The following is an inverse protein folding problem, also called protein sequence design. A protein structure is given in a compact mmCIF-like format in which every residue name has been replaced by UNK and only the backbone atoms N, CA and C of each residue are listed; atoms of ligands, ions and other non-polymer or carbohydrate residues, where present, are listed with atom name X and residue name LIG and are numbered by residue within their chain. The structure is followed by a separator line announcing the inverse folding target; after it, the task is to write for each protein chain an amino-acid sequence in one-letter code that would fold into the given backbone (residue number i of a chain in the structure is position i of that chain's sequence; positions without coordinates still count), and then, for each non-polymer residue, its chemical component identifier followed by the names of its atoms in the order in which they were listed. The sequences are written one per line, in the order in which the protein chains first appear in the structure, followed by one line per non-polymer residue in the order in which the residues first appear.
data_IF_779493144091
#
_entry.id   IF_779493144091
#
_cell.length_a   1.000
_cell.length_b   1.000
_cell.length_c   1.000
_cell.angle_alpha   90.00
_cell.angle_beta   90.00
_cell.angle_gamma   90.00
#
_symmetry.space_group_name_H-M   'P 1'
#
loop_
_entity.id
_entity.type
_entity.pdbx_description
1 polymer ?
#
# COMPACT_ATOMS: atom_id res chain seq x y z
N UNK A 1 -3.64 -1.72 12.16
CA UNK A 1 -5.52 -2.14 11.00
C UNK A 1 -5.60 -3.29 10.84
N UNK A 2 -7.14 -3.68 10.91
CA UNK A 2 -7.55 -5.37 10.42
C UNK A 2 -6.89 -6.07 9.42
N UNK A 3 -6.84 -7.19 9.19
CA UNK A 3 -6.04 -7.58 7.88
C UNK A 3 -6.95 -8.05 6.49
N UNK A 4 -8.31 -7.40 6.79
CA UNK A 4 -9.04 -6.66 5.53
C UNK A 4 -8.76 -5.72 4.99
N UNK A 5 -7.88 -4.79 5.51
CA UNK A 5 -7.66 -3.38 4.75
C UNK A 5 -7.01 -3.56 3.66
N UNK A 6 -6.72 -2.87 2.98
CA UNK A 6 -6.39 -2.92 1.69
C UNK A 6 -4.40 -2.57 2.08
N UNK A 7 -3.91 -1.91 2.89
CA UNK A 7 -2.10 -1.70 2.94
C UNK A 7 -2.01 -3.29 3.71
N UNK A 8 -2.92 -3.45 5.07
CA UNK A 8 -2.63 -4.76 5.85
C UNK A 8 -2.59 -5.67 4.76
N UNK A 9 -3.22 -6.03 4.17
CA UNK A 9 -3.63 -6.74 3.23
C UNK A 9 -2.67 -7.27 2.23
N UNK A 10 -2.07 -6.20 1.44
CA UNK A 10 -0.86 -6.27 0.41
C UNK A 10 0.65 -6.26 1.25
N UNK A 11 0.54 -5.97 2.18
CA UNK A 11 1.85 -6.11 2.64
C UNK A 11 1.91 -7.22 3.86
N UNK A 12 0.95 -7.96 4.16
CA UNK A 12 1.04 -9.04 4.67
C UNK A 12 0.82 -10.00 3.74
N UNK A 13 0.15 -9.84 2.59
CA UNK A 13 0.58 -10.97 0.81
C UNK A 13 1.88 -11.13 0.43
N UNK A 14 2.06 -9.84 0.40
CA UNK A 14 3.65 -9.68 -0.10
C UNK A 14 4.62 -10.34 0.47
N UNK A 15 4.63 -10.65 1.78
CA UNK A 15 5.02 -10.91 2.86
C UNK A 15 5.03 -12.55 2.67
N UNK A 16 3.70 -12.66 2.54
CA UNK A 16 3.20 -14.68 2.75
C UNK A 16 3.88 -15.17 1.27
N UNK A 17 3.74 -14.29 0.05
CA UNK A 17 4.32 -14.85 -1.12
C UNK A 17 5.67 -14.80 -1.28
N UNK A 18 6.65 -14.22 -0.47
CA UNK A 18 7.97 -13.89 -0.35
C UNK A 18 8.48 -15.50 0.17
N UNK A 19 7.76 -15.86 1.15
CA UNK A 19 8.13 -16.92 1.95
C UNK A 19 7.39 -18.71 1.80
N UNK A 20 6.83 -18.25 0.45
CA UNK A 20 5.96 -19.88 0.04
C UNK A 20 4.54 -19.47 0.33
N UNK A 21 4.50 -18.84 1.72
CA UNK A 21 3.01 -19.35 2.47
C UNK A 21 1.72 -18.90 1.27
N UNK A 22 1.68 -18.67 0.24
CA UNK A 22 0.39 -17.33 -0.21
C UNK A 22 1.22 -17.56 -1.76
N UNK A 23 -0.01 -18.15 -2.53
CA UNK A 23 0.73 -18.32 -4.05
C UNK A 23 0.11 -16.65 -4.92
N UNK A 24 -1.15 -16.11 -4.40
CA UNK A 24 -1.25 -15.13 -5.48
C UNK A 24 -2.13 -14.41 -4.10
N UNK A 25 -2.71 -12.87 -4.07
CA UNK A 25 -3.19 -12.29 -3.40
C UNK A 25 -4.33 -11.31 -4.80
N UNK A 26 -6.10 -11.51 -4.29
CA UNK A 26 -7.24 -11.03 -4.66
C UNK A 26 -7.23 -9.54 -4.36
N UNK A 27 -7.49 -8.76 -5.28
CA UNK A 27 -7.55 -7.21 -4.95
C UNK A 27 -9.43 -7.13 -5.50
N UNK A 28 -9.78 -5.36 -5.47
CA UNK A 28 -10.64 -5.21 -6.40
C UNK A 28 -9.78 -4.12 -7.10
N UNK A 29 -10.71 -3.15 -7.54
CA UNK A 29 -10.24 -2.33 -8.54
C UNK A 29 -8.89 -1.67 -8.26
N UNK A 30 -8.00 -1.97 -9.14
CA UNK A 30 -6.16 -1.89 -8.67
C UNK A 30 -6.00 -0.39 -9.14
N UNK A 31 -6.88 0.50 -9.96
CA UNK A 31 -6.64 1.77 -10.49
C UNK A 31 -7.42 3.27 -9.74
N UNK A 32 -8.11 2.44 -8.72
CA UNK A 32 -8.46 3.61 -7.66
C UNK A 32 -7.48 4.00 -6.65
N UNK A 33 -7.01 5.51 -6.76
CA UNK A 33 -6.33 6.20 -5.99
C UNK A 33 -7.23 6.65 -4.83
N UNK A 34 -6.22 6.14 -3.49
CA UNK A 34 -6.66 6.93 -2.13
C UNK A 34 -5.04 7.81 -1.62
N UNK A 35 -5.17 8.30 -0.63
CA UNK A 35 -4.85 9.08 0.20
C UNK A 35 -4.29 8.46 1.33
N UNK A 36 -2.89 7.79 1.73
CA UNK A 36 -2.20 6.85 2.49
C UNK A 36 -1.58 7.69 3.76
N UNK A 37 -1.54 7.66 4.80
CA UNK A 37 -1.10 8.53 5.77
C UNK A 37 -0.38 7.75 7.15
N UNK A 38 0.76 8.16 7.26
CA UNK A 38 1.22 7.24 8.56
C UNK A 38 0.54 7.39 9.91
N UNK A 39 0.28 6.27 10.46
CA UNK A 39 -0.59 6.21 11.86
C UNK A 39 -0.13 7.41 12.75
N UNK A 40 1.63 7.75 12.99
CA UNK A 40 2.30 8.34 13.68
C UNK A 40 1.78 10.00 13.60
N UNK A 41 1.97 10.35 11.77
CA UNK A 41 1.26 11.72 11.84
C UNK A 41 -0.10 11.88 12.03
N UNK A 42 -0.78 10.80 12.23
CA UNK A 42 -2.63 11.06 12.53
C UNK A 42 -2.47 11.08 14.24
N UNK A 43 -1.82 10.47 14.63
CA UNK A 43 -1.42 10.69 16.32
C UNK A 43 -1.18 11.94 16.53
N UNK A 44 -0.23 12.70 16.19
CA UNK A 44 0.39 13.91 16.48
C UNK A 44 -0.48 14.69 16.09
N UNK A 45 -1.65 15.15 14.89
CA UNK A 45 -2.83 15.71 14.50
C UNK A 45 -3.72 15.77 15.91
N UNK A 46 -4.42 14.32 16.06
CA UNK A 46 -4.62 13.94 16.98
C UNK A 46 -4.61 14.58 18.52
N UNK A 47 -3.40 14.89 18.78
CA UNK A 47 -2.72 15.58 20.15
C UNK A 47 -3.03 17.37 19.78
N UNK A 48 -2.37 17.26 18.41
CA UNK A 48 -2.57 19.18 18.06
C UNK A 48 -3.66 19.54 18.65
N UNK A 49 -5.28 18.72 17.57
CA UNK A 49 -6.64 19.41 17.96
C UNK A 49 -7.06 19.08 19.31
N UNK A 50 -6.38 18.28 20.20
CA UNK A 50 -6.69 18.75 22.09
C UNK A 50 -6.23 19.36 22.06
N UNK A 51 -5.14 20.48 21.64
CA UNK A 51 -4.61 21.51 22.64
C UNK A 51 -5.18 22.76 22.15
N UNK A 52 -6.79 22.43 21.46
CA UNK A 52 -6.88 23.82 20.56
C UNK A 52 -7.82 24.74 21.95
N UNK A 53 -8.14 25.62 22.37
CA UNK A 53 -9.14 26.00 23.23
C UNK A 53 -10.10 26.59 23.02
N UNK A 54 -10.62 26.03 21.72
CA UNK A 54 -12.05 26.04 20.89
C UNK A 54 -12.25 24.98 19.72
N UNK A 55 -12.96 23.80 20.29
CA UNK A 55 -13.30 22.41 19.61
C UNK A 55 -13.21 23.03 17.93
N UNK A 56 -12.72 22.32 17.24
CA UNK A 56 -13.24 22.74 15.65
C UNK A 56 -13.15 21.39 14.84
N UNK A 57 -13.77 20.94 13.70
CA UNK A 57 -13.31 20.16 12.72
C UNK A 57 -12.10 20.07 12.06
N UNK A 58 -11.51 19.00 11.99
CA UNK A 58 -10.12 18.78 10.86
C UNK A 58 -10.45 18.27 9.98
N UNK A 59 -10.01 18.13 8.92
CA UNK A 59 -9.78 17.02 7.95
C UNK A 59 -7.92 16.47 7.79
N UNK A 60 -7.85 15.41 8.30
CA UNK A 60 -6.54 15.26 7.81
C UNK A 60 -5.88 14.28 7.41
N UNK A 61 -5.19 14.69 5.94
CA UNK A 61 -4.74 14.00 5.29
C UNK A 61 -3.33 14.33 4.70
N UNK A 62 -2.70 13.45 3.83
CA UNK A 62 -1.72 13.91 3.50
C UNK A 62 -1.62 14.86 2.17
N UNK A 63 -2.58 15.38 1.30
CA UNK A 63 -3.03 15.03 0.12
C UNK A 63 -2.45 14.69 -1.04
N UNK A 64 -1.96 13.53 -0.72
CA UNK A 64 -1.39 13.13 -1.77
C UNK A 64 -1.58 11.25 -2.02
N UNK A 65 -2.36 11.33 -3.67
CA UNK A 65 -3.04 10.01 -3.69
C UNK A 65 -2.15 8.34 -4.43
N UNK A 66 -2.53 7.47 -4.52
CA UNK A 66 -1.66 7.03 -4.99
C UNK A 66 -2.40 5.75 -5.58
N UNK A 67 -2.48 5.15 -6.49
CA UNK A 67 -3.12 4.05 -6.93
C UNK A 67 -2.85 2.78 -6.24
N UNK A 68 -3.81 1.86 -6.27
CA UNK A 68 -3.66 0.33 -5.62
C UNK A 68 -2.57 -0.66 -6.22
N UNK A 69 -2.62 -0.24 -7.39
CA UNK A 69 -1.60 -0.45 -8.53
C UNK A 69 0.03 -0.71 -8.14
N UNK A 70 0.17 1.53 -7.62
CA UNK A 70 1.28 1.56 -7.22
C UNK A 70 1.93 1.26 -5.78
N UNK A 71 0.86 1.12 -4.90
CA UNK A 71 1.11 0.59 -3.58
C UNK A 71 1.57 -0.78 -3.88
N UNK A 72 0.30 -1.96 -4.80
CA UNK A 72 1.64 -2.95 -4.59
C UNK A 72 2.89 -3.28 -5.25
N UNK A 73 3.43 -2.18 -6.56
CA UNK A 73 4.70 -2.20 -6.78
C UNK A 73 5.93 -1.78 -5.70
N UNK A 74 5.28 -0.58 -4.94
CA UNK A 74 6.21 -0.22 -3.64
C UNK A 74 6.24 -1.46 -2.57
N UNK A 75 4.88 -1.83 -2.66
CA UNK A 75 5.25 -3.27 -1.28
C UNK A 75 5.91 -4.54 -1.80
N UNK A 76 6.05 -4.76 -2.72
CA UNK A 76 6.96 -5.56 -3.60
C UNK A 76 8.26 -5.17 -3.79
N UNK A 77 8.55 -4.06 -4.56
CA UNK A 77 9.79 -3.61 -4.72
C UNK A 77 10.72 -3.16 -3.29
N UNK A 78 9.71 -2.94 -1.89
CA UNK A 78 10.57 -3.21 -0.68
C UNK A 78 11.17 -4.34 -0.48
N UNK A 79 10.94 -5.39 -1.39
CA UNK A 79 11.68 -7.06 -0.85
C UNK A 79 12.68 -7.11 -2.23
N UNK A 80 13.03 -6.22 -2.68
CA UNK A 80 13.68 -6.22 -4.15
C UNK A 80 13.00 -7.36 -5.07
N UNK A 81 11.80 -7.15 -5.04
CA UNK A 81 10.97 -7.57 -6.19
C UNK A 81 10.18 -7.04 -7.37
N UNK A 82 10.21 -6.95 -8.64
CA UNK A 82 9.38 -6.15 -9.48
C UNK A 82 8.23 -7.07 -10.09
N UNK A 83 7.21 -6.33 -9.94
CA UNK A 83 6.05 -6.91 -10.85
C UNK A 83 5.81 -6.01 -11.64
N UNK A 84 5.13 -6.71 -13.05
CA UNK A 84 4.67 -6.24 -14.35
C UNK A 84 3.03 -6.47 -14.18
N UNK A 85 1.88 -5.02 -14.41
CA UNK A 85 0.89 -5.61 -14.39
C UNK A 85 0.26 -6.06 -16.27
N UNK A 86 -0.44 -6.73 -16.38
CA UNK A 86 -0.96 -7.35 -17.62
C UNK A 86 -2.22 -6.90 -17.71
N UNK A 87 -3.39 -6.77 -18.67
CA UNK A 87 -4.57 -6.69 -18.66
C UNK A 87 -5.37 -5.69 -18.32
N UNK A 88 -6.69 -5.31 -18.05
CA UNK A 88 -7.22 -4.74 -17.31
C UNK A 88 -8.54 -5.07 -16.96
N UNK A 89 -8.81 -4.44 -16.07
CA UNK A 89 -10.19 -4.04 -15.10
C UNK A 89 -10.60 -5.68 -14.26
N UNK A 90 -11.03 -6.18 -14.71
CA UNK A 90 -10.89 -7.51 -13.92
C UNK A 90 -10.18 -8.87 -14.28
N UNK A 91 -9.67 -8.62 -15.34
CA UNK A 91 -8.75 -9.86 -15.98
C UNK A 91 -7.23 -8.75 -15.45
N UNK A 92 -7.34 -8.10 -15.22
CA UNK A 92 -5.58 -7.15 -14.60
C UNK A 92 -4.88 -8.27 -13.71
N UNK A 93 -4.03 -8.70 -13.97
CA UNK A 93 -2.93 -9.58 -13.20
C UNK A 93 -1.58 -8.77 -12.82
N UNK A 94 -0.94 -8.97 -12.06
CA UNK A 94 0.38 -8.78 -12.20
C UNK A 94 1.20 -10.04 -11.63
N UNK A 95 2.43 -10.06 -12.24
CA UNK A 95 3.65 -11.17 -12.72
C UNK A 95 4.65 -11.07 -12.11
N UNK A 96 5.14 -11.84 -11.55
CA UNK A 96 6.98 -11.55 -10.98
C UNK A 96 7.59 -11.33 -12.21
N UNK A 97 8.64 -9.96 -12.20
CA UNK A 97 9.65 -10.20 -13.06
C UNK A 97 10.59 -10.11 -13.31
N UNK A 98 10.86 -9.34 -12.27
CA UNK A 98 13.09 -9.23 -11.45
C UNK A 98 12.90 -9.24 -9.83
N UNK A 99 13.95 -10.15 -9.62
CA UNK A 99 14.53 -10.18 -8.21
C UNK A 99 15.51 -9.29 -8.10
N UNK A 100 15.67 -8.45 -7.57
CA UNK A 100 16.89 -8.01 -7.00
C UNK A 100 17.28 -8.71 -5.38
N UNK A 101 18.52 -9.73 -5.51
CA UNK A 101 18.69 -10.61 -4.86
C UNK A 101 19.30 -10.09 -3.84
N UNK A 102 20.30 -9.28 -3.98
CA UNK A 102 20.98 -8.33 -2.66
C UNK A 102 19.95 -8.11 -2.00
N UNK A 103 18.53 -7.37 -2.35
CA UNK A 103 17.97 -6.83 -1.19
C UNK A 103 17.18 -7.89 -0.67
N UNK A 104 16.34 -8.85 -1.46
CA UNK A 104 15.74 -10.35 -1.17
C UNK A 104 15.68 -10.77 -0.22
N UNK A 105 17.72 -11.10 -0.49
CA UNK A 105 18.46 -11.56 0.78
C UNK A 105 18.36 -11.01 2.27
N UNK A 106 18.70 -9.41 2.25
CA UNK A 106 18.84 -8.47 3.36
C UNK A 106 17.11 -8.48 4.14
N UNK A 107 15.83 -8.45 3.28
CA UNK A 107 14.87 -8.81 3.96
C UNK A 107 13.46 -9.58 4.26
N UNK A 108 14.02 -11.09 3.37
CA UNK A 108 13.48 -11.77 3.35
C UNK A 108 14.12 -13.36 4.14
N UNK A 109 15.36 -13.01 3.11
CA UNK A 109 16.61 -14.18 3.83
C UNK A 109 17.15 -15.06 2.61
N UNK A 110 18.39 -15.98 2.48
CA UNK A 110 18.49 -16.41 1.64
C UNK A 110 18.11 -17.51 1.14
N UNK A 111 17.80 -18.41 2.43
CA UNK A 111 16.70 -19.70 2.19
C UNK A 111 15.26 -19.87 1.51
N UNK A 112 15.04 -18.40 1.27
CA UNK A 112 13.80 -18.45 0.39
C UNK A 112 14.12 -18.14 -0.90
N UNK A 113 15.31 -17.52 -1.77
CA UNK A 113 15.62 -16.92 -2.90
C UNK A 113 15.13 -18.04 -4.23
N UNK A 114 16.20 -19.51 -3.70
CA UNK A 114 16.02 -20.17 -4.36
C UNK A 114 14.26 -20.84 -5.14
N UNK A 115 13.62 -20.59 -4.35
CA UNK A 115 12.59 -21.41 -4.50
C UNK A 115 11.43 -19.85 -4.65
N UNK A 116 11.62 -18.64 -4.46
CA UNK A 116 10.99 -17.60 -5.09
C UNK A 116 11.82 -17.65 -6.47
N UNK A 117 12.90 -17.62 -6.59
CA UNK A 117 13.40 -17.74 -8.33
C UNK A 117 12.93 -18.44 -9.12
N UNK A 118 12.38 -19.78 -9.01
CA UNK A 118 11.49 -20.41 -9.32
C UNK A 118 9.85 -20.15 -9.84
N UNK A 119 9.40 -18.63 -9.27
CA UNK A 119 8.69 -18.36 -9.48
C UNK A 119 7.87 -17.32 -10.73
N UNK A 120 9.67 -16.64 -11.01
CA UNK A 120 9.41 -15.63 -12.12
C UNK A 120 8.39 -16.03 -13.39
N UNK A 121 7.89 -15.02 -13.46
CA UNK A 121 6.61 -15.50 -14.72
C UNK A 121 4.75 -16.02 -13.52
N UNK A 122 5.29 -16.35 -12.67
CA UNK A 122 3.89 -16.51 -12.16
C UNK A 122 3.35 -15.54 -11.80
N UNK A 123 1.78 -15.63 -11.80
CA UNK A 123 0.83 -14.57 -11.15
C UNK A 123 0.80 -14.47 -10.07
N UNK A 124 1.07 -13.42 -9.24
CA UNK A 124 1.11 -13.08 -7.93
C UNK A 124 -0.04 -11.90 -7.07
N UNK A 125 -0.57 -11.13 -8.47
CA UNK A 125 -1.62 -10.42 -7.84
C UNK A 125 -2.83 -10.63 -8.65
N UNK A 126 -3.88 -11.17 -8.70
CA UNK A 126 -5.26 -10.85 -9.37
C UNK A 126 -6.50 -10.06 -9.09
N UNK A 127 -7.47 -9.34 -9.77
CA UNK A 127 -8.73 -9.10 -9.36
C UNK A 127 -9.54 -10.11 -9.37
N UNK A 128 -10.50 -10.34 -8.14
CA UNK A 128 -11.25 -11.00 -7.76
C UNK A 128 -12.82 -9.83 -7.99
N UNK A 129 -13.47 -10.32 -9.40
CA UNK A 129 -14.81 -10.24 -9.54
C UNK A 129 -15.68 -9.59 -8.68
N UNK A 130 -15.40 -10.50 -7.21
CA UNK A 130 -16.31 -9.95 -5.59
C UNK A 130 -16.29 -8.75 -5.22
N UNK A 131 -14.72 -8.25 -5.45
CA UNK A 131 -14.32 -7.40 -4.90
C UNK A 131 -14.09 -6.12 -5.75
N UNK A 132 -14.50 -6.39 -7.02
CA UNK A 132 -14.50 -5.52 -7.96
C UNK A 132 -16.12 -4.73 -8.21
N UNK A 133 -15.19 -3.48 -8.45
CA UNK A 133 -16.86 -2.70 -8.19
C UNK A 133 -17.34 -1.60 -9.38
N UNK A 134 -17.84 -1.67 -9.92
CA UNK A 134 -18.06 -1.00 -11.92
C UNK A 134 -18.37 0.12 -11.23
N UNK A 135 -18.92 0.87 -10.46
CA UNK A 135 -19.37 2.23 -9.73
C UNK A 135 -18.22 2.94 -8.35
N UNK A 136 -16.77 2.08 -8.52
CA UNK A 136 -16.02 2.81 -7.28
C UNK A 136 -16.11 3.91 -7.50
N UNK A 137 -15.32 4.45 -6.17
CA UNK A 137 -14.77 6.00 -5.80
C UNK A 137 -13.72 6.43 -6.51
N UNK A 138 -13.37 6.86 -7.75
CA UNK A 138 -11.66 6.68 -8.63
C UNK A 138 -11.10 7.34 -7.55
N UNK A 139 -11.74 8.44 -6.79
CA UNK A 139 -10.38 9.26 -6.55
C UNK A 139 -11.27 10.13 -5.08
N UNK A 140 -10.39 9.37 -3.78
CA UNK A 140 -10.82 10.03 -2.90
C UNK A 140 -9.42 10.86 -1.70
N UNK A 141 -9.65 11.92 -1.99
CA UNK A 141 -8.50 12.92 -1.68
C UNK A 141 -8.81 13.80 -0.28
N UNK A 142 -8.43 14.25 0.78
CA UNK A 142 -8.31 15.23 1.76
C UNK A 142 -8.06 16.39 1.50
N UNK A 143 -8.57 18.05 1.83
CA UNK A 143 -7.80 19.11 2.14
C UNK A 143 -7.53 19.28 3.25
N UNK A 144 -6.48 19.34 3.50
CA UNK A 144 -5.72 19.69 4.94
C UNK A 144 -5.23 20.76 5.53
N UNK A 145 -5.96 21.65 4.61
CA UNK A 145 -5.66 23.32 4.67
C UNK A 145 -5.48 23.60 5.95
N UNK A 146 -6.83 23.41 6.84
CA UNK A 146 -7.37 24.38 7.88
C UNK A 146 -6.24 23.26 8.76
N UNK A 147 -6.32 22.53 9.13
CA UNK A 147 -5.31 21.11 9.79
C UNK A 147 -3.86 21.93 9.48
N UNK A 148 -3.33 22.04 8.26
CA UNK A 148 -2.10 23.03 8.58
C UNK A 148 -1.94 24.54 8.80
N UNK A 149 -2.62 25.57 8.68
CA UNK A 149 -3.08 26.35 8.92
C UNK A 149 -3.11 27.15 10.47
N UNK A 150 -3.81 26.26 10.52
CA UNK A 150 -4.54 26.40 12.39
C UNK A 150 -3.47 25.52 13.20
N UNK A 151 -3.08 24.23 13.07
CA UNK A 151 -2.60 23.39 13.95
C UNK A 151 -0.99 23.49 13.29
N UNK A 152 -0.58 24.13 12.36
CA UNK A 152 0.61 23.78 12.13
C UNK A 152 0.85 22.07 11.62
N UNK A 153 -0.06 21.64 11.80
CA UNK A 153 -0.16 20.19 11.36
C UNK A 153 0.26 19.62 9.96
N UNK A 154 1.64 19.06 9.73
CA UNK A 154 2.14 18.38 8.13
C UNK A 154 2.71 17.35 8.35
N UNK A 155 2.09 15.97 7.29
CA UNK A 155 2.92 14.72 7.65
C UNK A 155 3.90 14.93 7.48
N UNK A 156 4.62 14.01 7.89
CA UNK A 156 6.18 13.77 8.33
C UNK A 156 6.63 12.73 7.25
N UNK A 157 5.90 11.47 7.08
CA UNK A 157 6.31 10.26 6.67
C UNK A 157 5.47 9.86 5.58
N UNK A 158 6.10 9.89 4.24
CA UNK A 158 5.67 9.57 3.19
C UNK A 158 4.99 7.96 3.15
N UNK A 159 4.20 7.92 1.42
CA UNK A 159 3.52 6.75 1.58
C UNK A 159 5.29 5.21 1.60
N UNK A 160 6.59 5.44 1.26
CA UNK A 160 7.68 4.67 1.06
C UNK A 160 7.87 4.38 2.95
N UNK A 161 7.97 5.08 3.81
CA UNK A 161 8.17 5.01 5.12
C UNK A 161 6.93 4.32 5.68
N UNK A 162 5.85 4.56 5.25
CA UNK A 162 4.73 4.19 5.34
C UNK A 162 4.63 1.93 5.31
N UNK A 163 5.05 1.85 3.97
CA UNK A 163 5.32 0.32 3.40
C UNK A 163 6.42 -0.37 3.93
N UNK A 164 7.88 0.47 4.48
CA UNK A 164 8.69 0.26 5.14
C UNK A 164 8.35 -0.44 6.62
N UNK A 165 7.53 0.17 7.33
CA UNK A 165 6.99 0.46 9.00
C UNK A 165 6.29 -1.14 9.07
N UNK A 166 5.61 -1.40 7.82
CA UNK A 166 4.47 -2.52 7.52
C UNK A 166 4.85 -4.12 7.14
#
# INVERSE_FOLDING_TARGET
RGETFVTRKVTRAVSRIALGMQKKVYMGNLSSKRDWGHAKDYVRAMYAILQQDEPSDYVIATGITTTIRDFLRMAFAEIGVEIIFKGENVNEVAVLNYIDEKVFIERVGEVYLDNFRKRIGDEVVGVDPQYFRPTEVDLLIGDATKARTRLGWEPKYDLASLIEDM
#
